data_IF_702846348623
#
_entry.id   IF_702846348623
#
_cell.length_a   1.000
_cell.length_b   1.000
_cell.length_c   1.000
_cell.angle_alpha   90.00
_cell.angle_beta   90.00
_cell.angle_gamma   90.00
#
_symmetry.space_group_name_H-M   'P 1'
#
loop_
_entity.id
_entity.type
_entity.pdbx_description
1 polymer ?
#
# COMPACT_ATOMS: atom_id res chain seq x y z
N UNK A 1 63.23 -31.15 -27.59
CA UNK A 1 62.49 -31.17 -25.85
C UNK A 1 62.04 -29.75 -25.79
N UNK A 2 60.63 -29.42 -26.33
CA UNK A 2 60.31 -27.61 -26.22
C UNK A 2 59.20 -27.65 -24.78
N UNK A 3 59.55 -27.02 -24.12
CA UNK A 3 58.45 -26.76 -23.17
C UNK A 3 58.02 -25.44 -23.14
N UNK A 4 56.56 -26.02 -22.92
CA UNK A 4 55.65 -24.87 -23.44
C UNK A 4 55.36 -24.22 -21.93
N UNK A 5 55.12 -22.99 -22.07
CA UNK A 5 55.06 -22.28 -20.47
C UNK A 5 53.37 -21.74 -21.21
N UNK A 6 52.75 -22.19 -20.00
CA UNK A 6 51.15 -21.79 -19.84
C UNK A 6 51.19 -20.82 -18.42
N UNK A 7 51.04 -19.54 -19.06
CA UNK A 7 50.56 -18.70 -18.63
C UNK A 7 48.92 -18.39 -17.85
N UNK A 8 48.86 -18.69 -16.88
CA UNK A 8 47.46 -18.47 -16.29
C UNK A 8 47.42 -16.91 -15.85
N UNK A 9 46.27 -16.48 -16.39
CA UNK A 9 45.95 -15.55 -16.40
C UNK A 9 44.67 -14.81 -15.18
N UNK A 10 44.69 -14.54 -14.27
CA UNK A 10 44.18 -14.27 -13.35
C UNK A 10 43.35 -13.39 -13.29
N UNK A 11 41.91 -13.35 -13.60
CA UNK A 11 41.08 -12.25 -13.36
C UNK A 11 40.64 -11.93 -12.71
N UNK A 12 41.24 -11.20 -11.87
CA UNK A 12 40.44 -10.42 -10.72
C UNK A 12 39.25 -9.47 -11.01
N UNK A 13 38.26 -10.55 -10.50
CA UNK A 13 36.71 -9.72 -10.67
C UNK A 13 36.88 -8.45 -9.77
N UNK A 14 37.05 -7.38 -9.53
CA UNK A 14 36.40 -6.08 -8.88
C UNK A 14 35.36 -6.11 -8.67
N UNK A 15 34.43 -6.53 -8.12
CA UNK A 15 32.90 -6.69 -7.98
C UNK A 15 33.17 -4.61 -6.79
N UNK A 16 32.58 -3.54 -7.96
CA UNK A 16 32.32 -2.89 -6.99
C UNK A 16 30.92 -2.39 -6.40
N UNK A 17 31.02 -2.92 -5.09
CA UNK A 17 30.23 -2.84 -4.56
C UNK A 17 29.56 -0.88 -4.03
N UNK A 18 28.70 -0.78 -4.58
CA UNK A 18 27.49 0.20 -4.64
C UNK A 18 27.83 0.67 -3.20
N UNK A 19 28.38 1.07 -2.37
CA UNK A 19 28.13 1.67 -0.83
C UNK A 19 27.22 2.95 -1.05
N UNK A 20 25.51 2.75 -1.06
CA UNK A 20 25.07 4.06 -0.91
C UNK A 20 25.47 4.86 0.16
N UNK A 21 25.86 6.03 -0.58
CA UNK A 21 26.38 7.13 0.82
C UNK A 21 25.02 7.81 1.40
N UNK A 22 24.98 7.32 2.37
CA UNK A 22 24.28 7.91 3.56
C UNK A 22 24.25 9.19 3.23
N UNK A 23 23.04 9.76 3.24
CA UNK A 23 22.65 11.28 2.89
C UNK A 23 22.37 12.26 3.98
N UNK A 24 23.04 12.84 4.68
CA UNK A 24 22.70 13.52 5.68
C UNK A 24 21.95 14.93 5.50
N UNK A 25 20.62 14.79 6.38
CA UNK A 25 19.85 15.87 6.66
C UNK A 25 19.55 16.97 7.34
N UNK A 26 20.22 17.87 7.75
CA UNK A 26 19.93 18.91 8.63
C UNK A 26 18.39 19.95 9.70
N UNK A 27 17.65 19.21 8.39
CA UNK A 27 16.31 19.61 8.25
C UNK A 27 15.61 19.31 7.51
N UNK A 28 14.11 19.26 8.13
CA UNK A 28 13.26 18.52 6.94
C UNK A 28 13.26 19.12 5.84
N UNK A 29 13.27 20.82 5.18
CA UNK A 29 13.12 21.26 4.53
C UNK A 29 14.41 20.90 3.46
N UNK A 30 15.73 20.09 3.63
CA UNK A 30 16.76 19.73 2.72
C UNK A 30 16.02 18.36 2.30
N UNK A 31 15.03 17.73 2.83
CA UNK A 31 14.34 16.54 1.98
C UNK A 31 14.32 16.01 0.76
N UNK A 32 14.84 15.66 -0.29
CA UNK A 32 13.75 15.60 -1.41
C UNK A 32 12.72 15.41 -1.80
N UNK A 33 11.68 16.45 -2.26
CA UNK A 33 10.92 16.77 -2.72
C UNK A 33 10.37 15.74 -4.37
N UNK A 34 9.43 15.28 -4.19
CA UNK A 34 8.57 14.42 -5.04
C UNK A 34 7.75 15.46 -5.74
N UNK A 35 7.59 15.59 -6.91
CA UNK A 35 6.33 16.35 -7.41
C UNK A 35 5.52 15.53 -8.24
N UNK A 36 5.37 14.21 -8.12
CA UNK A 36 4.54 13.27 -8.84
C UNK A 36 3.83 12.59 -7.58
N UNK A 37 2.68 12.54 -7.87
CA UNK A 37 1.83 11.68 -7.06
C UNK A 37 2.24 10.36 -6.56
N UNK A 38 2.48 10.07 -5.23
CA UNK A 38 3.07 8.86 -4.32
C UNK A 38 2.04 7.83 -4.98
N UNK A 39 2.13 6.48 -5.77
CA UNK A 39 1.27 5.60 -5.28
C UNK A 39 2.07 4.27 -5.15
N UNK A 40 1.78 3.78 -3.22
CA UNK A 40 2.64 3.03 -2.46
C UNK A 40 2.64 1.62 -3.09
N UNK A 41 1.31 1.15 -3.60
CA UNK A 41 0.99 0.10 -4.41
C UNK A 41 0.45 -0.12 -5.41
N UNK A 42 0.88 -0.27 -6.83
CA UNK A 42 -0.29 -0.43 -7.83
C UNK A 42 0.03 -1.96 -8.39
N UNK A 43 -1.21 -2.65 -8.00
CA UNK A 43 -1.52 -4.16 -8.63
C UNK A 43 -1.74 -4.14 -9.67
N UNK A 44 -1.21 -5.38 -10.15
CA UNK A 44 -1.79 -5.89 -11.27
C UNK A 44 -1.69 -7.60 -11.51
N UNK A 45 -2.35 -8.18 -12.21
CA UNK A 45 -2.28 -9.96 -11.88
C UNK A 45 -1.01 -10.73 -12.26
N UNK A 46 -0.21 -9.84 -13.13
CA UNK A 46 1.01 -10.27 -13.65
C UNK A 46 2.53 -9.67 -12.42
N UNK A 47 2.17 -8.23 -11.73
CA UNK A 47 3.06 -7.71 -10.98
C UNK A 47 2.03 -6.74 -9.93
N UNK A 48 2.84 -6.80 -8.61
CA UNK A 48 2.91 -5.70 -8.07
C UNK A 48 4.18 -5.07 -7.93
N UNK A 49 3.88 -3.52 -8.14
CA UNK A 49 4.59 -2.61 -7.68
C UNK A 49 4.56 -1.54 -6.29
N UNK A 50 5.99 -1.87 -6.05
CA UNK A 50 5.67 -1.12 -3.99
C UNK A 50 6.65 -0.22 -4.06
N UNK A 51 6.25 0.74 -3.68
CA UNK A 51 6.78 2.54 -3.47
C UNK A 51 6.74 3.05 -1.84
N UNK A 52 7.91 3.56 -1.59
CA UNK A 52 7.51 4.02 -0.16
C UNK A 52 8.94 5.30 -0.48
N UNK A 53 8.35 6.65 0.08
CA UNK A 53 9.47 7.51 -0.02
C UNK A 53 9.61 7.81 1.30
N UNK A 54 10.81 7.88 1.44
CA UNK A 54 11.95 7.45 2.75
C UNK A 54 12.89 8.23 2.86
N UNK A 55 13.63 9.20 2.43
CA UNK A 55 14.70 9.87 2.13
C UNK A 55 15.98 9.49 3.31
N UNK A 56 15.45 9.22 4.58
CA UNK A 56 16.20 9.04 5.52
C UNK A 56 16.45 7.86 5.97
N UNK A 57 16.03 6.62 5.12
CA UNK A 57 16.11 5.58 5.46
C UNK A 57 16.99 4.75 5.08
N UNK A 58 18.03 3.69 5.55
CA UNK A 58 19.19 3.11 5.41
C UNK A 58 18.90 1.88 4.44
N UNK A 59 18.08 1.15 4.53
CA UNK A 59 17.00 0.26 3.89
C UNK A 59 15.48 0.29 4.25
N UNK A 60 14.93 -0.47 3.44
CA UNK A 60 13.69 -0.41 3.05
C UNK A 60 13.23 -1.66 2.82
N UNK A 61 12.14 -2.61 2.94
CA UNK A 61 12.03 -3.80 2.79
C UNK A 61 10.26 -3.64 2.60
N UNK A 62 9.68 -4.59 2.11
CA UNK A 62 8.11 -5.18 2.05
C UNK A 62 8.08 -6.46 2.60
N UNK A 63 7.12 -6.55 3.25
CA UNK A 63 6.66 -7.83 4.52
C UNK A 63 5.32 -8.19 3.51
N UNK A 64 4.89 -9.30 3.25
CA UNK A 64 3.96 -10.00 3.12
C UNK A 64 3.36 -10.71 3.69
N UNK A 65 2.39 -11.13 4.09
CA UNK A 65 1.40 -11.92 5.02
C UNK A 65 0.32 -12.40 4.23
N UNK A 66 -0.08 -13.54 4.82
CA UNK A 66 -1.60 -14.60 4.52
C UNK A 66 -2.71 -13.77 4.89
N UNK A 67 -2.67 -13.26 6.32
CA UNK A 67 -3.91 -12.88 7.13
C UNK A 67 -3.73 -11.22 7.42
N UNK A 68 -4.65 -10.09 7.51
CA UNK A 68 -4.61 -8.44 7.94
C UNK A 68 -4.30 -8.55 9.24
N UNK A 69 -4.35 -9.17 10.22
CA UNK A 69 -3.99 -9.20 11.42
C UNK A 69 -3.43 -10.05 12.13
N UNK A 70 -2.75 -11.10 11.94
CA UNK A 70 -2.10 -12.60 12.53
C UNK A 70 -0.99 -13.01 11.90
N UNK A 71 -0.71 -14.00 12.44
CA UNK A 71 0.78 -14.79 11.66
C UNK A 71 1.78 -13.92 11.41
N UNK A 72 2.97 -14.36 11.17
CA UNK A 72 4.32 -13.93 10.75
C UNK A 72 3.92 -13.71 9.04
N UNK A 73 5.08 -12.86 8.69
CA UNK A 73 5.96 -12.57 7.34
C UNK A 73 6.12 -14.16 6.60
N UNK A 74 5.00 -13.88 5.58
CA UNK A 74 5.50 -15.52 4.39
C UNK A 74 6.52 -14.76 3.38
N UNK A 75 7.14 -13.64 3.44
CA UNK A 75 7.79 -13.13 2.53
C UNK A 75 8.32 -12.13 3.11
N UNK A 76 9.76 -11.83 3.06
CA UNK A 76 10.37 -10.36 2.94
C UNK A 76 11.23 -10.14 1.87
N UNK A 77 11.06 -8.85 1.24
CA UNK A 77 11.77 -8.06 -0.21
C UNK A 77 12.72 -6.79 -0.03
N UNK A 78 13.71 -7.20 0.34
CA UNK A 78 14.47 -5.82 0.03
C UNK A 78 13.87 -4.91 -1.07
N UNK A 79 13.79 -3.81 -0.99
CA UNK A 79 13.71 -2.61 -1.59
C UNK A 79 15.04 -1.64 -1.79
N UNK A 80 14.25 -1.06 -3.31
CA UNK A 80 16.04 -0.37 -4.07
C UNK A 80 15.80 0.86 -4.52
N UNK A 81 16.64 1.96 -3.55
CA UNK A 81 16.64 3.09 -3.60
C UNK A 81 16.62 3.81 -4.98
N UNK A 82 15.81 4.35 -5.40
CA UNK A 82 15.42 5.22 -6.47
C UNK A 82 16.00 6.93 -6.05
N UNK A 83 15.81 7.90 -7.39
CA UNK A 83 15.46 8.97 -7.17
C UNK A 83 14.74 9.60 -6.03
N UNK A 84 15.23 10.67 -5.78
CA UNK A 84 14.50 11.47 -4.51
C UNK A 84 13.92 11.06 -3.06
N UNK A 85 14.68 10.10 -2.83
CA UNK A 85 14.14 9.38 -1.41
C UNK A 85 13.26 8.10 -1.41
N UNK A 86 13.27 8.18 -3.08
CA UNK A 86 12.17 6.70 -3.58
C UNK A 86 13.23 5.38 -2.88
N UNK A 87 11.97 4.67 -2.49
CA UNK A 87 12.33 2.90 -2.62
C UNK A 87 11.36 2.17 -3.48
N UNK A 88 11.78 1.50 -4.09
CA UNK A 88 11.01 0.43 -4.87
C UNK A 88 11.52 -0.45 -4.95
N UNK A 89 9.92 -1.90 -5.43
CA UNK A 89 10.38 -3.11 -5.75
C UNK A 89 9.07 -3.40 -7.19
N UNK A 90 9.32 -4.35 -7.65
CA UNK A 90 8.80 -4.91 -8.78
C UNK A 90 8.63 -6.60 -8.24
N UNK A 91 7.23 -6.98 -7.69
CA UNK A 91 7.40 -8.11 -7.42
C UNK A 91 6.30 -9.17 -8.37
N UNK A 92 6.93 -10.09 -9.75
CA UNK A 92 6.31 -10.74 -10.64
C UNK A 92 5.17 -11.59 -10.11
N UNK A 93 4.45 -11.55 -9.39
CA UNK A 93 3.25 -12.68 -8.67
C UNK A 93 2.23 -11.98 -8.63
N UNK A 94 0.84 -12.86 -8.87
CA UNK A 94 -0.17 -12.46 -8.40
C UNK A 94 -0.37 -12.28 -7.22
N UNK A 95 -0.05 -10.77 -6.34
CA UNK A 95 -0.16 -11.14 -4.80
C UNK A 95 -1.70 -10.49 -4.46
N UNK A 96 -2.97 -10.95 -5.13
CA UNK A 96 -3.86 -10.25 -4.59
C UNK A 96 -4.92 -11.16 -3.89
N UNK A 97 -5.35 -10.17 -2.41
CA UNK A 97 -5.74 -10.91 -1.49
C UNK A 97 -5.00 -10.68 -0.30
N UNK A 98 -3.26 -10.61 -0.83
CA UNK A 98 -2.21 -10.73 0.22
C UNK A 98 -2.12 -9.56 1.11
N UNK A 99 -1.84 -9.13 2.11
CA UNK A 99 -1.42 -8.23 2.91
C UNK A 99 0.21 -7.73 2.83
N UNK A 100 -0.01 -6.27 3.62
CA UNK A 100 2.08 -5.82 3.28
C UNK A 100 1.83 -5.39 4.22
N UNK A 101 3.09 -4.73 4.50
CA UNK A 101 4.00 -3.60 5.19
C UNK A 101 4.96 -3.17 5.11
N UNK A 102 5.66 -1.76 4.78
CA UNK A 102 6.64 -1.56 4.74
C UNK A 102 7.35 -1.70 6.69
N UNK A 103 9.08 -1.85 6.51
CA UNK A 103 9.47 -1.86 7.39
C UNK A 103 10.87 -1.00 6.73
N UNK A 104 11.18 0.06 7.82
CA UNK A 104 11.96 0.80 7.01
C UNK A 104 13.66 0.96 8.38
N UNK A 105 14.50 0.99 8.07
CA UNK A 105 16.19 1.07 8.71
C UNK A 105 16.27 2.47 8.70
N UNK A 106 16.58 2.91 10.21
CA UNK A 106 16.83 4.21 9.78
C UNK A 106 17.79 4.55 11.53
N UNK A 107 19.36 4.69 11.66
CA UNK A 107 20.36 4.66 12.31
C UNK A 107 20.50 3.33 12.86
N UNK A 108 20.85 2.70 12.17
CA UNK A 108 21.16 1.28 11.83
C UNK A 108 20.06 0.18 13.15
N UNK A 109 19.24 0.84 12.99
CA UNK A 109 17.70 -0.01 13.69
C UNK A 109 16.56 0.05 13.08
N UNK A 110 15.39 -1.22 13.05
CA UNK A 110 14.67 -0.80 12.17
C UNK A 110 13.49 -1.05 12.73
N UNK A 111 12.92 0.02 12.41
CA UNK A 111 10.95 0.75 13.04
C UNK A 111 10.38 -0.37 12.75
N UNK A 112 9.40 -0.08 13.76
CA UNK A 112 7.87 -0.99 13.64
C UNK A 112 7.52 -0.64 12.13
N UNK A 113 6.43 -1.85 12.04
CA UNK A 113 6.56 -2.37 10.63
C UNK A 113 4.85 -1.15 10.48
N UNK A 114 4.47 -0.90 9.31
CA UNK A 114 3.55 0.17 9.21
C UNK A 114 2.97 -0.51 7.44
N UNK A 115 1.56 -0.18 7.05
CA UNK A 115 0.86 -0.21 6.06
C UNK A 115 1.42 0.89 4.93
N UNK A 116 2.11 1.74 5.57
CA UNK A 116 2.20 3.21 4.59
C UNK A 116 0.71 3.92 5.02
N UNK A 117 1.09 4.93 4.38
CA UNK A 117 0.06 5.80 4.41
C UNK A 117 -0.88 6.50 3.32
N UNK A 118 -0.88 5.39 2.56
CA UNK A 118 -1.50 5.97 1.17
C UNK A 118 -2.26 4.50 0.56
N UNK A 119 -2.27 3.51 1.89
CA UNK A 119 -2.94 2.44 1.94
C UNK A 119 -4.17 2.27 1.39
N UNK A 120 -4.91 1.40 0.23
CA UNK A 120 -6.36 2.18 -0.08
C UNK A 120 -7.22 1.53 0.54
N UNK A 121 -6.74 0.47 0.92
CA UNK A 121 -7.46 -1.05 2.27
C UNK A 121 -6.33 -1.48 2.75
N UNK A 122 -6.71 -2.02 4.34
CA UNK A 122 -6.59 -2.16 5.20
C UNK A 122 -6.86 -3.43 5.97
N UNK A 123 -6.34 -4.17 6.55
CA UNK A 123 -6.80 -5.10 7.59
C UNK A 123 -6.91 -4.75 8.46
N UNK A 124 -7.72 -5.69 9.84
CA UNK A 124 -8.00 -5.68 11.34
C UNK A 124 -7.16 -4.57 11.40
N UNK A 125 -8.01 -2.95 12.18
CA UNK A 125 -7.17 -2.28 13.23
C UNK A 125 -5.88 -1.72 12.72
N UNK A 126 -5.82 -1.93 10.76
CA UNK A 126 -5.14 -0.47 9.79
C UNK A 126 -3.88 -1.72 10.04
N UNK A 127 -3.51 -2.57 10.59
CA UNK A 127 -1.65 -2.96 11.38
C UNK A 127 -1.13 -3.39 9.68
N UNK A 128 -2.12 -4.01 8.41
CA UNK A 128 -1.35 -4.26 7.33
C UNK A 128 -2.59 -3.74 6.43
N UNK A 129 -1.39 -3.46 4.91
CA UNK A 129 -2.10 -2.99 4.16
C UNK A 129 -2.54 -4.19 3.09
N UNK A 130 -3.74 -4.13 2.35
CA UNK A 130 -4.24 -5.20 1.52
C UNK A 130 -3.91 -4.69 0.22
N UNK A 131 -3.58 -6.09 -0.44
CA UNK A 131 -3.32 -6.10 -2.16
C UNK A 131 -4.69 -6.37 -3.03
N UNK A 132 -5.09 -4.84 -2.85
CA UNK A 132 -6.44 -5.44 -4.18
C UNK A 132 -6.54 -4.59 -5.51
N UNK A 133 -7.26 -5.66 -6.16
CA UNK A 133 -8.20 -5.02 -7.15
C UNK A 133 -9.27 -4.29 -7.17
N UNK A 134 -9.09 -2.50 -7.07
CA UNK A 134 -10.18 -2.02 -6.50
C UNK A 134 -11.67 -2.32 -7.47
N UNK A 135 -11.10 -2.35 -9.10
CA UNK A 135 -12.03 -2.48 -10.44
C UNK A 135 -12.95 -3.77 -9.79
N UNK A 136 -12.50 -5.19 -9.02
CA UNK A 136 -13.12 -6.16 -8.77
C UNK A 136 -13.52 -5.83 -7.31
N UNK A 137 -14.01 -5.06 -6.89
CA UNK A 137 -14.65 -4.66 -5.74
C UNK A 137 -16.19 -3.62 -6.17
N UNK A 138 -16.15 -2.98 -7.20
CA UNK A 138 -17.03 -2.87 -8.00
C UNK A 138 -18.57 -3.56 -7.96
N UNK A 139 -19.69 -3.39 -7.15
CA UNK A 139 -20.63 -3.58 -7.31
C UNK A 139 -21.27 -3.93 -9.16
N UNK A 140 -22.27 -5.01 -9.29
CA UNK A 140 -23.21 -5.24 -10.82
C UNK A 140 -23.85 -3.80 -11.00
N UNK A 141 -23.72 -3.77 -12.12
CA UNK A 141 -24.22 -1.70 -12.80
C UNK A 141 -23.32 -0.86 -12.04
N UNK A 142 -22.50 -0.46 -11.40
CA UNK A 142 -21.31 0.42 -10.80
C UNK A 142 -20.90 1.09 -12.00
N UNK A 143 -20.96 1.09 -12.92
CA UNK A 143 -20.61 1.42 -14.34
C UNK A 143 -21.71 2.25 -14.84
N UNK A 144 -22.48 2.13 -14.51
CA UNK A 144 -24.06 2.68 -15.40
C UNK A 144 -24.50 3.62 -14.15
N UNK A 145 -23.94 3.94 -12.57
CA UNK A 145 -24.61 4.76 -11.78
C UNK A 145 -23.59 5.97 -12.05
N UNK A 146 -25.01 6.90 -12.09
CA UNK A 146 -24.86 8.41 -12.66
C UNK A 146 -24.87 9.01 -11.48
N UNK A 147 -24.04 9.97 -11.29
CA UNK A 147 -24.07 10.97 -10.21
C UNK A 147 -25.41 12.05 -10.46
N UNK A 148 -26.42 12.17 -9.89
CA UNK A 148 -27.08 13.89 -10.05
C UNK A 148 -25.92 15.01 -10.03
N UNK A 149 -26.75 15.91 -11.39
CA UNK A 149 -26.44 16.79 -11.64
C UNK A 149 -25.98 17.91 -10.77
N UNK A 150 -25.17 18.60 -10.18
CA UNK A 150 -24.83 19.24 -9.17
C UNK A 150 -24.98 21.03 -10.21
N UNK A 151 -25.98 21.51 -9.76
CA UNK A 151 -26.52 22.98 -10.45
C UNK A 151 -25.63 24.35 -9.72
N UNK A 152 -25.62 23.92 -7.96
CA UNK A 152 -24.74 24.63 -7.36
C UNK A 152 -24.49 24.03 -5.77
N UNK A 153 -23.44 24.51 -5.76
CA UNK A 153 -23.09 24.14 -4.34
C UNK A 153 -23.83 24.08 -2.96
N UNK A 154 -24.65 25.86 -3.03
CA UNK A 154 -25.20 25.88 -2.59
C UNK A 154 -26.59 24.69 -2.44
N UNK A 155 -27.41 23.63 -3.26
CA UNK A 155 -27.89 22.91 -3.15
C UNK A 155 -27.91 21.58 -2.45
N UNK A 156 -26.42 21.35 -1.87
CA UNK A 156 -25.96 20.41 -1.31
C UNK A 156 -26.64 20.16 0.39
N UNK A 157 -27.45 19.32 0.21
CA UNK A 157 -27.87 18.76 2.25
C UNK A 157 -27.26 17.53 2.51
N UNK A 158 -26.03 18.32 3.83
CA UNK A 158 -25.41 16.75 4.28
C UNK A 158 -25.95 16.74 5.11
N UNK A 159 -25.99 14.97 5.41
CA UNK A 159 -26.75 14.31 6.90
C UNK A 159 -25.99 13.53 6.72
N UNK A 160 -25.10 13.67 8.57
CA UNK A 160 -24.61 12.71 9.05
C UNK A 160 -25.61 11.78 10.00
N UNK A 161 -25.08 10.46 9.91
CA UNK A 161 -25.74 9.57 11.02
C UNK A 161 -24.43 8.32 11.01
N UNK A 162 -25.40 8.07 12.50
CA UNK A 162 -24.53 6.42 12.62
C UNK A 162 -24.90 5.20 12.11
N UNK A 163 -24.38 4.51 11.15
CA UNK A 163 -25.66 3.54 10.89
C UNK A 163 -25.82 2.35 11.71
N UNK A 164 -25.15 2.40 12.75
CA UNK A 164 -25.81 1.39 13.64
C UNK A 164 -27.18 1.94 14.32
N UNK A 165 -26.84 3.02 15.25
CA UNK A 165 -27.74 3.78 15.94
C UNK A 165 -29.41 4.05 14.80
N UNK A 166 -29.08 4.19 13.67
CA UNK A 166 -29.73 4.43 12.50
C UNK A 166 -30.80 3.40 12.50
N UNK A 167 -30.45 2.44 12.49
CA UNK A 167 -31.25 0.88 12.09
C UNK A 167 -31.69 0.14 13.18
N UNK A 168 -31.01 0.47 14.62
CA UNK A 168 -31.13 -0.23 15.59
C UNK A 168 -32.93 -0.08 16.28
N UNK A 169 -33.68 1.12 16.00
CA UNK A 169 -35.25 0.93 16.35
C UNK A 169 -35.79 -0.37 16.44
N UNK A 170 -36.31 -0.54 17.23
CA UNK A 170 -37.69 -1.64 17.46
C UNK A 170 -38.61 -1.78 16.36
N UNK A 171 -38.69 -0.11 16.18
CA UNK A 171 -40.25 0.12 15.48
C UNK A 171 -40.14 0.19 13.70
N UNK A 172 -38.20 0.33 13.46
CA UNK A 172 -37.81 0.38 12.20
C UNK A 172 -37.90 -0.30 10.57
N UNK A 173 -38.76 -1.40 11.51
CA UNK A 173 -38.98 -2.59 10.85
C UNK A 173 -37.77 -2.91 9.91
N UNK A 174 -36.95 -2.90 10.06
CA UNK A 174 -35.32 -2.82 9.29
C UNK A 174 -34.82 -4.56 10.04
N UNK A 175 -34.77 -5.63 8.76
CA UNK A 175 -33.63 -7.10 9.62
C UNK A 175 -32.47 -7.02 9.51
N UNK A 176 -31.66 -5.65 8.80
CA UNK A 176 -30.53 -6.26 9.03
C UNK A 176 -29.96 -4.87 10.15
N UNK A 177 -30.61 -4.69 11.32
CA UNK A 177 -30.10 -3.87 12.07
C UNK A 177 -28.71 -3.58 12.35
N UNK A 178 -28.18 -2.63 12.61
CA UNK A 178 -26.94 -2.20 12.94
C UNK A 178 -25.90 -2.65 11.81
N UNK A 179 -26.15 -3.19 11.07
CA UNK A 179 -25.60 -3.01 9.55
C UNK A 179 -25.85 -2.18 8.65
N UNK A 180 -24.44 -2.73 7.48
CA UNK A 180 -24.65 -1.65 6.57
C UNK A 180 -25.88 -2.04 5.44
N UNK A 181 -26.40 -3.13 5.55
CA UNK A 181 -27.31 -3.35 4.57
C UNK A 181 -28.48 -2.67 5.18
N UNK A 182 -28.81 -2.61 5.92
CA UNK A 182 -29.69 -1.76 6.69
C UNK A 182 -30.27 -0.71 5.87
N UNK A 183 -29.36 0.07 5.14
CA UNK A 183 -29.49 1.09 4.26
C UNK A 183 -29.84 0.74 3.05
N UNK A 184 -30.37 -0.36 2.23
CA UNK A 184 -30.04 -0.82 1.42
C UNK A 184 -31.94 -1.33 1.19
N UNK A 185 -32.73 -1.54 2.76
CA UNK A 185 -34.24 -2.00 2.61
C UNK A 185 -35.27 -1.30 2.44
N UNK A 186 -36.03 -1.40 1.64
CA UNK A 186 -37.31 -0.99 1.54
C UNK A 186 -37.88 -0.77 2.79
N UNK A 187 -38.08 1.13 3.04
CA UNK A 187 -38.66 1.45 4.50
C UNK A 187 -37.61 2.44 4.95
N UNK A 188 -36.16 2.29 4.94
CA UNK A 188 -35.60 3.33 5.54
C UNK A 188 -35.65 4.74 4.56
N UNK A 189 -36.29 4.82 3.42
CA UNK A 189 -36.37 5.97 2.94
C UNK A 189 -37.70 6.44 3.10
N UNK A 190 -38.63 6.31 3.76
CA UNK A 190 -39.80 6.08 3.73
C UNK A 190 -40.34 6.77 5.25
N UNK A 191 -39.24 7.00 6.07
CA UNK A 191 -39.52 6.97 7.71
C UNK A 191 -39.41 8.40 8.44
#
# INVERSE_FOLDING_TARGET
MNVRHVIWASIVSTTISCQSVKKEYNSFDEYPVREDALTEMEYSPAETKFSLWAPTAEEVRVLLFESGNEGSASNTFPMEMGENGTWTISIKEDLKGKFYTFNVKVNGKWLGDTPGIMAKAVGVNGKRAAVLDLRSTDPEGWENDVRPPLKNYADIMVYEMHHRDFSLDSVSGIQNKGKFLALTEQGTISS
#
